data_IF_796483589457
#
_entry.id   IF_796483589457
#
_cell.length_a   1.000
_cell.length_b   1.000
_cell.length_c   1.000
_cell.angle_alpha   90.00
_cell.angle_beta   90.00
_cell.angle_gamma   90.00
#
_symmetry.space_group_name_H-M   'P 1'
#
loop_
_entity.id
_entity.type
_entity.pdbx_description
1 polymer ?
#
# COMPACT_ATOMS: atom_id res chain seq x y z
N UNK A 1 -8.29 -39.80 76.30
CA UNK A 1 -7.49 -38.50 75.92
C UNK A 1 -7.51 -38.99 74.36
N UNK A 2 -8.53 -38.45 73.28
CA UNK A 2 -8.28 -38.74 72.08
C UNK A 2 -8.14 -37.35 71.10
N UNK A 3 -6.65 -37.03 71.08
CA UNK A 3 -5.96 -35.47 70.20
C UNK A 3 -7.11 -35.29 68.53
N UNK A 4 -7.58 -34.46 68.43
CA UNK A 4 -8.17 -34.43 67.05
C UNK A 4 -7.27 -33.57 66.48
N UNK A 5 -6.91 -34.05 65.29
CA UNK A 5 -5.54 -33.30 64.20
C UNK A 5 -6.85 -32.42 63.47
N UNK A 6 -6.74 -31.24 63.45
CA UNK A 6 -7.69 -30.38 62.42
C UNK A 6 -6.43 -30.32 61.06
N UNK A 7 -7.24 -30.75 60.10
CA UNK A 7 -6.31 -30.87 58.87
C UNK A 7 -6.72 -29.11 58.22
N UNK A 8 -5.73 -28.55 58.28
CA UNK A 8 -6.18 -27.13 57.17
C UNK A 8 -6.09 -27.39 55.66
N UNK A 9 -6.92 -27.78 54.91
CA UNK A 9 -6.15 -27.37 53.75
C UNK A 9 -6.47 -26.08 52.87
N UNK A 10 -5.17 -25.82 52.83
CA UNK A 10 -4.94 -24.71 52.21
C UNK A 10 -5.04 -24.42 50.62
N UNK A 11 -6.25 -24.10 50.60
CA UNK A 11 -6.90 -23.88 48.73
C UNK A 11 -5.82 -22.57 48.28
N UNK A 12 -4.98 -22.98 47.45
CA UNK A 12 -4.21 -21.82 46.75
C UNK A 12 -5.22 -22.08 45.48
N UNK A 13 -5.38 -20.73 45.86
CA UNK A 13 -6.13 -20.09 44.49
C UNK A 13 -5.07 -19.67 43.69
N UNK A 14 -4.59 -20.59 42.25
CA UNK A 14 -3.98 -19.98 41.46
C UNK A 14 -4.10 -19.26 40.39
N UNK A 15 -3.53 -17.97 41.18
CA UNK A 15 -4.15 -16.93 39.71
C UNK A 15 -3.21 -17.28 38.52
N UNK A 16 -4.61 -17.27 37.32
CA UNK A 16 -3.91 -17.30 36.35
C UNK A 16 -3.53 -15.52 35.80
N UNK A 17 -2.16 -15.90 35.46
CA UNK A 17 -1.52 -14.50 35.78
C UNK A 17 -1.71 -14.72 34.07
N UNK A 18 -2.27 -13.85 33.48
CA UNK A 18 -2.40 -13.36 32.25
C UNK A 18 -0.81 -13.39 31.45
N UNK A 19 -0.17 -14.09 30.56
CA UNK A 19 0.29 -14.18 29.62
C UNK A 19 0.67 -12.52 29.36
N UNK A 20 1.05 -11.87 29.78
CA UNK A 20 2.06 -10.71 29.46
C UNK A 20 3.25 -10.60 29.12
N UNK A 21 3.69 -10.91 27.30
CA UNK A 21 4.54 -10.75 26.75
C UNK A 21 5.50 -9.56 26.32
N UNK A 22 7.18 -9.30 26.70
CA UNK A 22 7.76 -8.19 26.35
C UNK A 22 8.03 -8.42 24.82
N UNK A 23 7.93 -7.76 23.83
CA UNK A 23 8.43 -8.45 22.68
C UNK A 23 9.30 -7.08 22.24
N UNK A 24 10.25 -7.52 21.45
CA UNK A 24 11.17 -6.46 20.58
C UNK A 24 10.90 -6.45 19.38
N UNK A 25 10.17 -5.00 19.06
CA UNK A 25 10.00 -5.00 18.22
C UNK A 25 10.63 -3.62 17.48
N UNK A 26 10.85 -3.32 15.75
CA UNK A 26 11.80 -2.72 15.20
C UNK A 26 10.52 -2.16 14.56
N UNK A 27 10.49 -0.62 14.01
CA UNK A 27 9.22 -0.05 13.43
C UNK A 27 10.26 0.26 12.02
N UNK A 28 9.74 0.67 11.24
CA UNK A 28 10.34 1.60 9.60
C UNK A 28 9.96 2.96 9.70
N UNK A 29 11.34 3.75 9.29
CA UNK A 29 11.23 4.76 9.32
C UNK A 29 9.77 5.46 8.35
N UNK A 30 8.97 5.05 7.58
CA UNK A 30 7.48 5.26 6.70
C UNK A 30 6.51 4.24 7.11
N UNK A 31 5.61 4.93 7.46
CA UNK A 31 3.95 3.90 7.33
C UNK A 31 3.50 3.56 6.02
N UNK A 32 2.72 2.98 5.96
CA UNK A 32 2.39 2.91 4.58
C UNK A 32 0.35 3.06 4.36
N UNK A 33 0.38 3.31 3.05
CA UNK A 33 -1.39 3.68 3.22
C UNK A 33 -1.98 2.19 2.47
N UNK A 34 -3.10 1.95 3.19
CA UNK A 34 -3.54 1.14 2.29
C UNK A 34 -5.36 1.98 2.16
N UNK A 35 -5.69 1.32 1.33
CA UNK A 35 -7.52 1.52 0.91
C UNK A 35 -8.10 0.62 1.62
N UNK A 36 -8.35 0.88 2.64
CA UNK A 36 -9.58 -0.70 3.19
C UNK A 36 -10.72 -0.15 2.67
N UNK A 37 -11.76 -0.21 4.10
CA UNK A 37 -12.98 0.68 3.76
C UNK A 37 -13.03 2.10 4.08
N UNK A 38 -11.76 2.54 4.64
CA UNK A 38 -11.14 4.14 4.33
C UNK A 38 -9.47 4.10 3.97
N UNK A 39 -9.32 5.05 3.99
CA UNK A 39 -7.72 5.65 4.11
C UNK A 39 -7.27 5.12 5.23
N UNK A 40 -6.18 4.36 5.66
CA UNK A 40 -5.61 4.16 6.90
C UNK A 40 -4.10 3.66 7.12
N UNK A 41 -3.65 4.20 7.70
CA UNK A 41 -2.06 4.40 7.77
C UNK A 41 -1.80 3.34 8.69
N UNK A 42 -0.68 1.96 8.34
CA UNK A 42 0.16 1.58 9.15
C UNK A 42 1.20 0.97 9.48
N UNK A 43 1.57 0.54 10.37
CA UNK A 43 3.02 1.05 10.85
C UNK A 43 3.70 -0.26 10.15
N UNK A 44 5.29 -0.29 9.80
CA UNK A 44 5.63 -1.39 9.00
C UNK A 44 6.91 -1.94 10.29
N UNK A 45 6.59 -3.56 10.81
CA UNK A 45 7.61 -4.00 11.74
C UNK A 45 8.26 -4.70 11.78
N UNK A 46 9.30 -5.09 12.28
CA UNK A 46 9.96 -6.71 11.92
C UNK A 46 9.70 -6.77 14.08
N UNK A 47 9.28 -7.87 14.07
CA UNK A 47 9.53 -8.57 15.62
C UNK A 47 10.34 -10.23 15.73
N UNK A 48 10.65 -10.34 16.78
CA UNK A 48 11.27 -10.95 16.77
C UNK A 48 13.00 -11.19 15.73
N UNK A 49 12.81 -12.47 15.35
CA UNK A 49 14.25 -12.81 14.15
C UNK A 49 13.35 -12.61 12.93
N UNK A 50 12.53 -12.23 12.94
CA UNK A 50 11.96 -11.73 11.45
C UNK A 50 13.23 -10.73 10.63
N UNK A 51 13.27 -11.58 9.63
CA UNK A 51 13.97 -10.52 8.00
C UNK A 51 13.10 -9.50 7.31
N UNK A 52 12.69 -10.05 7.04
CA UNK A 52 11.31 -9.12 6.43
C UNK A 52 10.71 -8.09 6.74
N UNK A 53 10.23 -6.94 6.25
CA UNK A 53 9.26 -6.23 6.84
C UNK A 53 7.83 -6.28 7.16
N UNK A 54 7.25 -6.48 8.09
CA UNK A 54 5.17 -6.96 8.12
C UNK A 54 4.43 -5.61 8.54
N UNK A 55 3.05 -5.46 7.77
CA UNK A 55 2.26 -4.65 7.82
C UNK A 55 2.02 -5.29 9.50
N UNK A 56 1.73 -3.70 10.52
CA UNK A 56 1.13 -3.60 11.94
C UNK A 56 0.04 -2.99 11.87
N UNK A 57 -1.36 -3.81 11.73
CA UNK A 57 -2.57 -3.42 11.88
C UNK A 57 -3.06 -2.67 12.96
N UNK A 58 -2.19 -2.74 14.12
CA UNK A 58 -2.61 -2.08 15.23
C UNK A 58 -2.50 -1.45 15.98
N UNK A 59 -2.82 -0.39 17.09
CA UNK A 59 -2.08 0.49 17.67
C UNK A 59 -1.19 0.43 18.52
N UNK A 60 -0.14 0.95 19.02
CA UNK A 60 0.69 0.81 19.99
C UNK A 60 0.96 1.79 21.12
N UNK A 61 0.02 1.63 22.13
CA UNK A 61 -0.49 2.40 23.10
C UNK A 61 0.92 3.00 23.54
N UNK A 62 0.70 4.44 23.28
CA UNK A 62 1.81 5.49 23.93
C UNK A 62 2.94 5.59 23.30
N UNK A 63 3.10 5.27 21.74
CA UNK A 63 3.85 5.42 20.91
C UNK A 63 3.25 6.69 20.18
N UNK A 64 4.05 7.57 19.72
CA UNK A 64 4.31 8.08 18.44
C UNK A 64 5.04 8.49 17.25
N UNK A 65 4.53 8.00 16.70
CA UNK A 65 5.32 7.60 15.43
C UNK A 65 6.15 9.49 14.59
N UNK A 66 6.96 9.42 14.21
CA UNK A 66 7.30 10.08 13.26
C UNK A 66 7.92 9.40 12.02
N UNK A 67 7.45 10.04 10.82
CA UNK A 67 7.99 10.04 9.49
C UNK A 67 9.64 10.84 9.34
N UNK A 68 10.41 9.27 9.09
CA UNK A 68 11.75 9.45 8.78
C UNK A 68 12.91 9.01 9.69
N UNK A 69 12.26 8.74 10.81
CA UNK A 69 12.94 7.66 11.84
C UNK A 69 12.67 6.35 11.61
N UNK A 70 13.77 5.58 12.24
CA UNK A 70 13.41 4.15 12.34
C UNK A 70 13.72 4.05 13.50
N UNK A 71 12.82 3.42 14.62
CA UNK A 71 12.56 2.73 15.84
C UNK A 71 13.30 1.78 16.11
N UNK A 72 13.34 0.87 17.14
CA UNK A 72 13.65 0.16 18.13
C UNK A 72 12.93 -0.16 19.59
N UNK A 73 11.56 -0.56 19.44
CA UNK A 73 10.87 -0.44 21.00
C UNK A 73 10.80 -1.90 21.64
N UNK A 74 10.60 -2.05 23.42
CA UNK A 74 10.10 -2.86 23.97
C UNK A 74 8.48 -2.24 23.96
N UNK A 75 7.93 -3.86 23.41
CA UNK A 75 6.31 -3.75 23.49
C UNK A 75 6.00 -4.75 24.83
N UNK A 76 4.61 -4.59 25.02
CA UNK A 76 4.22 -5.57 26.07
C UNK A 76 2.99 -5.39 25.74
N UNK A 77 2.82 -6.93 24.53
CA UNK A 77 1.56 -7.59 23.86
C UNK A 77 0.84 -8.35 25.34
N UNK A 78 -0.39 -8.31 25.27
CA UNK A 78 -1.15 -8.81 26.08
C UNK A 78 -2.72 -9.19 25.31
N UNK A 79 -3.50 -10.75 25.61
CA UNK A 79 -4.30 -10.79 25.28
C UNK A 79 -5.13 -10.31 25.62
N UNK A 80 -6.33 -10.00 24.47
CA UNK A 80 -7.84 -9.53 25.38
C UNK A 80 -8.59 -10.62 25.25
N UNK A 81 -9.47 -10.11 26.46
CA UNK A 81 -10.62 -11.05 27.32
C UNK A 81 -11.87 -10.79 26.52
N UNK A 82 -12.41 -11.90 26.33
CA UNK A 82 -13.90 -11.61 25.75
C UNK A 82 -14.10 -12.48 24.57
N UNK A 83 -15.30 -12.39 24.02
CA UNK A 83 -15.88 -12.80 22.43
C UNK A 83 -15.45 -11.43 21.49
N UNK A 84 -14.60 -11.52 21.33
CA UNK A 84 -14.27 -10.48 20.03
C UNK A 84 -14.58 -10.78 19.02
N UNK A 85 -15.04 -9.47 18.10
CA UNK A 85 -15.79 -9.68 16.85
C UNK A 85 -14.40 -10.14 16.53
N UNK A 86 -15.15 -10.98 14.75
CA UNK A 86 -14.53 -11.61 14.16
C UNK A 86 -12.90 -11.45 12.98
N UNK A 87 -13.17 -9.98 12.96
CA UNK A 87 -12.15 -8.90 12.52
C UNK A 87 -11.33 -8.51 13.48
N UNK A 88 -12.00 -8.29 14.92
CA UNK A 88 -10.65 -8.10 16.21
C UNK A 88 -9.81 -8.66 15.92
N UNK A 89 -8.61 -7.47 16.31
CA UNK A 89 -7.28 -8.35 16.76
C UNK A 89 -7.35 -8.86 18.18
N UNK A 90 -6.98 -10.38 18.69
CA UNK A 90 -6.32 -11.22 19.89
C UNK A 90 -5.85 -10.52 20.54
N UNK A 91 -4.82 -9.33 20.03
CA UNK A 91 -3.69 -8.88 21.09
C UNK A 91 -3.90 -6.98 21.07
N UNK A 92 -3.48 -6.61 22.48
CA UNK A 92 -3.31 -5.12 22.88
C UNK A 92 -1.59 -5.56 22.83
N UNK A 93 -1.31 -4.10 22.28
CA UNK A 93 0.10 -3.40 22.37
C UNK A 93 0.50 -2.40 22.71
N UNK A 94 1.34 -1.96 24.28
CA UNK A 94 1.42 -0.98 24.87
C UNK A 94 2.91 -0.69 24.62
N UNK A 95 3.77 0.18 24.85
CA UNK A 95 4.77 0.92 24.86
C UNK A 95 5.56 0.83 26.03
N UNK A 96 6.58 0.35 26.07
CA UNK A 96 7.06 -0.02 27.50
C UNK A 96 8.43 1.10 27.09
N UNK A 97 9.13 0.77 26.52
CA UNK A 97 10.14 1.81 25.77
C UNK A 97 10.64 2.20 24.28
N UNK A 98 10.97 3.28 23.94
CA UNK A 98 11.51 3.77 23.08
C UNK A 98 13.06 3.12 23.31
N UNK A 99 13.75 2.19 22.95
CA UNK A 99 15.48 1.20 23.00
C UNK A 99 16.03 2.49 21.97
N UNK A 100 15.55 2.73 20.86
CA UNK A 100 16.16 3.86 19.92
C UNK A 100 15.33 4.27 18.95
N UNK A 101 15.97 5.86 18.51
CA UNK A 101 15.28 6.22 17.69
C UNK A 101 16.29 6.69 16.82
N UNK A 102 16.38 6.34 15.53
CA UNK A 102 17.52 7.14 14.67
C UNK A 102 16.72 7.52 13.31
N UNK A 103 17.55 9.23 13.05
CA UNK A 103 16.85 9.07 11.64
C UNK A 103 17.46 8.25 10.84
N UNK A 104 16.89 7.94 10.03
CA UNK A 104 17.41 7.32 8.29
C UNK A 104 18.58 8.41 8.19
N UNK A 105 19.52 8.40 7.81
CA UNK A 105 20.21 8.99 7.02
C UNK A 105 19.99 9.67 5.93
N UNK A 106 20.07 10.99 6.03
CA UNK A 106 19.32 11.26 4.48
C UNK A 106 20.01 11.53 3.05
N UNK A 107 19.89 10.72 2.11
CA UNK A 107 20.74 10.86 1.43
C UNK A 107 20.79 11.77 0.29
N UNK A 108 21.38 12.20 -0.18
CA UNK A 108 21.45 12.90 -1.68
C UNK A 108 20.70 12.39 -2.46
N UNK A 109 19.89 12.74 -3.16
CA UNK A 109 19.15 12.28 -4.13
C UNK A 109 19.77 12.04 -5.56
N UNK A 110 20.08 10.85 -5.69
CA UNK A 110 20.35 10.57 -7.08
C UNK A 110 19.33 10.17 -8.23
N UNK A 111 19.57 11.14 -8.88
CA UNK A 111 18.50 11.51 -9.99
C UNK A 111 17.17 10.11 -10.23
N UNK A 112 18.18 8.96 -10.40
CA UNK A 112 17.23 8.07 -10.42
C UNK A 112 16.67 7.18 -9.60
N UNK A 113 16.74 7.83 -8.34
CA UNK A 113 15.92 7.28 -7.49
C UNK A 113 14.42 7.48 -7.08
N UNK A 114 14.05 9.14 -8.24
CA UNK A 114 12.55 9.35 -8.04
C UNK A 114 12.37 9.04 -9.02
N UNK A 115 12.87 8.96 -10.11
CA UNK A 115 12.26 8.62 -11.24
C UNK A 115 11.62 7.02 -11.56
N UNK A 116 11.09 7.52 -12.83
CA UNK A 116 9.89 6.33 -12.97
C UNK A 116 9.11 5.80 -11.69
N UNK A 117 9.00 6.25 -10.22
CA UNK A 117 8.67 6.18 -9.33
C UNK A 117 6.63 6.57 -8.70
N UNK A 118 6.09 6.19 -8.67
CA UNK A 118 4.94 7.00 -8.55
C UNK A 118 5.16 7.54 -6.75
N UNK A 119 4.79 8.52 -6.54
CA UNK A 119 5.03 9.04 -5.16
C UNK A 119 3.77 10.04 -4.70
N UNK A 120 3.48 9.43 -3.58
CA UNK A 120 1.79 9.51 -3.33
C UNK A 120 1.95 10.58 -1.95
N UNK A 121 1.28 11.60 -1.98
CA UNK A 121 1.24 12.92 -0.99
C UNK A 121 1.16 12.47 -0.06
N UNK A 122 1.46 12.42 1.41
CA UNK A 122 1.53 11.85 2.78
C UNK A 122 1.13 13.04 3.62
N UNK A 123 1.89 14.52 3.03
CA UNK A 123 1.52 15.47 4.21
C UNK A 123 1.87 17.18 3.36
N UNK A 124 1.02 17.86 3.23
CA UNK A 124 0.79 18.94 2.91
C UNK A 124 1.23 20.00 4.07
N UNK A 125 1.67 21.34 3.79
CA UNK A 125 2.22 21.90 5.05
C UNK A 125 2.02 21.64 6.06
N UNK A 126 2.68 20.55 6.30
CA UNK A 126 2.63 20.15 7.81
C UNK A 126 1.55 18.97 7.95
N UNK A 127 0.16 18.95 7.48
CA UNK A 127 -1.14 18.46 7.73
C UNK A 127 -1.15 16.98 6.98
N UNK A 128 -1.36 16.40 7.29
CA UNK A 128 -1.70 14.82 6.94
C UNK A 128 -2.39 14.41 6.46
N UNK A 129 -2.25 13.86 4.87
CA UNK A 129 -3.35 13.60 3.79
C UNK A 129 -3.47 12.18 3.96
N UNK A 130 -4.70 12.03 4.51
CA UNK A 130 -5.35 10.30 4.61
C UNK A 130 -5.51 9.91 3.38
N UNK A 131 -5.91 10.61 2.36
CA UNK A 131 -6.04 9.71 0.83
C UNK A 131 -4.61 9.82 -0.13
N UNK A 132 -4.95 8.68 -0.80
CA UNK A 132 -3.96 8.44 -1.82
C UNK A 132 -4.13 9.27 -3.23
N UNK A 133 -5.49 10.35 -3.17
CA UNK A 133 -6.00 11.13 -4.51
C UNK A 133 -4.46 11.68 -4.90
N UNK A 134 -3.72 12.51 -4.40
CA UNK A 134 -2.96 13.07 -5.04
C UNK A 134 -1.37 12.06 -4.83
N UNK A 135 -1.28 12.14 -6.27
CA UNK A 135 0.34 11.04 -6.92
C UNK A 135 0.75 11.82 -8.10
N UNK A 136 1.96 11.23 -8.43
CA UNK A 136 2.70 11.73 -9.38
C UNK A 136 4.43 10.79 -9.66
N UNK A 137 4.19 10.99 -10.98
CA UNK A 137 5.50 10.23 -11.44
C UNK A 137 6.62 11.10 -12.37
N UNK A 138 7.53 10.89 -11.91
CA UNK A 138 8.75 11.96 -12.90
C UNK A 138 8.47 10.83 -13.66
N UNK A 139 9.26 11.26 -15.53
CA UNK A 139 9.33 10.50 -16.41
C UNK A 139 9.85 11.62 -17.19
N UNK A 140 10.99 11.23 -17.94
CA UNK A 140 11.57 12.19 -19.03
C UNK A 140 11.86 13.98 -18.24
N UNK A 141 10.91 14.73 -18.63
CA UNK A 141 10.93 15.82 -18.57
C UNK A 141 9.30 15.95 -18.04
N UNK A 142 8.50 15.63 -17.73
CA UNK A 142 7.31 15.15 -17.31
C UNK A 142 6.90 14.92 -15.85
N UNK A 143 6.02 15.52 -15.29
CA UNK A 143 5.27 15.66 -13.89
C UNK A 143 4.64 15.06 -13.83
N UNK A 144 3.42 13.89 -13.94
CA UNK A 144 2.50 13.89 -14.47
C UNK A 144 1.37 13.02 -13.54
N UNK A 145 0.52 13.02 -13.21
CA UNK A 145 -0.58 12.14 -11.83
C UNK A 145 -2.32 12.84 -11.98
N UNK A 146 -2.60 12.81 -10.41
CA UNK A 146 -3.71 13.30 -9.86
C UNK A 146 -3.20 14.30 -8.62
N UNK A 147 -3.87 15.31 -8.90
CA UNK A 147 -3.71 16.43 -8.08
C UNK A 147 -4.68 16.19 -7.14
N UNK A 148 -5.93 15.80 -6.54
CA UNK A 148 -7.11 15.26 -5.86
C UNK A 148 -8.22 14.99 -6.78
N UNK A 149 -8.81 15.69 -6.85
CA UNK A 149 -9.78 15.14 -8.36
C UNK A 149 -9.36 14.65 -9.88
N UNK A 150 -8.39 15.62 -10.26
CA UNK A 150 -8.21 16.38 -11.66
C UNK A 150 -6.79 14.92 -11.94
N UNK A 151 -6.67 14.86 -12.80
CA UNK A 151 -5.38 14.37 -13.39
C UNK A 151 -4.49 16.02 -14.18
N UNK A 152 -3.14 16.21 -13.79
CA UNK A 152 -2.33 16.81 -14.04
C UNK A 152 -1.04 16.98 -14.87
N UNK A 153 -0.53 17.97 -15.58
CA UNK A 153 0.99 17.47 -16.14
C UNK A 153 1.98 18.70 -15.95
N UNK A 154 2.69 18.74 -15.77
CA UNK A 154 3.81 19.90 -15.46
C UNK A 154 5.12 19.61 -16.19
N UNK A 155 5.72 20.23 -16.37
CA UNK A 155 7.43 19.86 -16.83
C UNK A 155 8.24 20.00 -15.67
N UNK A 156 9.38 19.46 -15.54
CA UNK A 156 10.37 19.70 -14.58
C UNK A 156 11.42 19.37 -15.46
N UNK A 157 12.70 20.19 -14.54
CA UNK A 157 14.21 20.10 -14.35
C UNK A 157 14.24 19.39 -12.72
N UNK A 158 15.32 18.11 -13.19
CA UNK A 158 16.03 17.70 -11.58
C UNK A 158 17.81 18.17 -11.79
N UNK A 159 18.06 18.79 -10.83
CA UNK A 159 19.68 18.57 -10.79
C UNK A 159 20.21 18.37 -9.49
N UNK A 160 20.74 16.96 -8.84
CA UNK A 160 20.60 16.45 -7.73
C UNK A 160 19.78 17.02 -7.05
N UNK A 161 19.66 17.40 -6.17
CA UNK A 161 18.54 17.49 -5.15
C UNK A 161 17.83 18.91 -5.52
N UNK A 162 17.88 19.38 -6.54
CA UNK A 162 17.45 21.02 -6.96
C UNK A 162 16.05 20.30 -8.14
N UNK A 163 15.10 20.23 -7.48
CA UNK A 163 13.81 20.14 -8.49
C UNK A 163 12.84 21.69 -9.23
N UNK A 164 12.94 22.26 -9.99
CA UNK A 164 11.87 23.26 -10.91
C UNK A 164 10.91 22.58 -11.32
N UNK A 165 9.86 22.94 -11.05
CA UNK A 165 8.46 22.48 -11.59
C UNK A 165 7.87 23.69 -12.16
N UNK A 166 7.64 23.54 -13.94
CA UNK A 166 6.67 24.21 -14.45
C UNK A 166 5.52 24.05 -14.41
N UNK A 167 4.48 24.83 -14.23
CA UNK A 167 2.96 24.02 -13.80
C UNK A 167 2.51 23.79 -15.74
N UNK A 168 1.90 23.03 -15.78
CA UNK A 168 0.84 22.89 -17.11
C UNK A 168 -0.52 22.57 -17.13
N UNK A 169 -1.38 21.66 -17.49
CA UNK A 169 -2.44 21.68 -17.75
C UNK A 169 -3.19 20.32 -17.31
N UNK A 170 -4.26 20.46 -17.14
CA UNK A 170 -4.82 19.24 -15.90
C UNK A 170 -6.78 19.35 -16.64
N UNK A 171 -6.96 18.31 -16.25
CA UNK A 171 -8.53 18.14 -16.69
C UNK A 171 -9.30 19.75 -15.47
N UNK A 172 -10.24 19.09 -15.82
CA UNK A 172 -11.48 20.33 -15.18
C UNK A 172 -13.05 19.41 -14.75
N UNK A 173 -12.98 18.14 -13.82
CA UNK A 173 -14.23 17.35 -13.25
C UNK A 173 -13.86 18.42 -12.04
N UNK A 174 -15.60 17.90 -11.76
CA UNK A 174 -16.00 18.65 -10.51
C UNK A 174 -16.05 17.28 -9.32
N UNK A 175 -15.70 17.55 -7.85
CA UNK A 175 -15.79 16.44 -7.47
C UNK A 175 -16.37 16.14 -6.05
N UNK A 176 -15.82 16.16 -4.80
CA UNK A 176 -16.53 16.67 -3.42
C UNK A 176 -15.27 17.56 -2.99
N UNK A 177 -16.47 18.31 -2.36
CA UNK A 177 -15.16 19.89 -1.63
C UNK A 177 -13.97 19.39 -0.87
N UNK A 178 -13.57 17.76 -0.46
CA UNK A 178 -12.28 17.48 -0.02
C UNK A 178 -11.24 17.30 -0.97
N UNK A 179 -11.43 16.48 -1.63
CA UNK A 179 -10.52 16.47 -2.91
C UNK A 179 -10.42 18.04 -3.67
N UNK A 180 -11.52 18.29 -3.95
CA UNK A 180 -11.19 19.38 -4.30
C UNK A 180 -10.12 21.16 -3.65
N UNK A 181 -10.37 20.95 -2.57
CA UNK A 181 -9.86 21.34 -1.71
C UNK A 181 -8.24 21.28 -1.76
N UNK A 182 -8.20 20.10 -1.10
CA UNK A 182 -6.75 19.31 -1.36
C UNK A 182 -5.34 19.40 -3.23
N UNK A 183 -6.46 19.25 -4.04
CA UNK A 183 -5.89 19.65 -5.25
C UNK A 183 -5.75 21.30 -5.47
N UNK A 184 -6.41 22.32 -4.85
CA UNK A 184 -5.81 23.99 -4.78
C UNK A 184 -4.83 23.75 -4.23
N UNK A 185 -4.74 23.14 -2.86
CA UNK A 185 -3.93 23.30 -1.89
C UNK A 185 -2.19 23.08 -3.04
N UNK A 186 -2.52 22.00 -3.41
CA UNK A 186 -1.40 20.71 -3.82
C UNK A 186 -0.98 21.57 -5.57
N UNK A 187 -1.77 21.94 -6.09
CA UNK A 187 -1.34 23.00 -7.03
C UNK A 187 -0.74 24.24 -6.59
N UNK A 188 -0.90 25.19 -5.51
CA UNK A 188 -0.65 26.12 -5.40
C UNK A 188 0.80 25.57 -4.48
N UNK A 189 0.58 25.11 -4.37
CA UNK A 189 2.68 24.82 -4.05
C UNK A 189 2.90 24.28 -5.30
N UNK A 190 2.93 23.28 -6.41
CA UNK A 190 3.73 23.53 -6.99
C UNK A 190 4.00 24.93 -7.88
N UNK A 191 3.17 25.82 -7.64
CA UNK A 191 3.26 27.42 -8.31
C UNK A 191 4.92 28.19 -7.43
N UNK A 192 4.62 27.11 -6.50
CA UNK A 192 6.47 27.76 -5.64
C UNK A 192 7.48 27.40 -6.62
N UNK A 193 7.42 26.42 -7.49
CA UNK A 193 7.89 26.34 -8.83
C UNK A 193 9.41 25.49 -8.45
N UNK A 194 10.70 26.23 -7.24
CA UNK A 194 11.49 25.43 -6.92
C UNK A 194 11.53 24.59 -5.61
N UNK A 195 12.19 23.53 -5.21
CA UNK A 195 12.09 22.91 -4.24
C UNK A 195 13.54 22.23 -4.10
N UNK A 196 13.89 22.33 -3.00
CA UNK A 196 14.57 21.31 -2.57
C UNK A 196 14.51 19.98 -2.08
N UNK A 197 15.16 18.85 -2.66
CA UNK A 197 14.49 17.37 -2.41
C UNK A 197 15.50 16.50 -1.61
N UNK A 198 14.10 15.72 -0.71
CA UNK A 198 15.53 14.87 0.79
C UNK A 198 14.73 14.01 0.47
N UNK A 199 15.61 12.91 0.57
CA UNK A 199 14.86 11.10 0.41
C UNK A 199 15.32 10.83 2.15
N UNK A 200 14.27 10.19 2.55
CA UNK A 200 14.72 9.12 3.60
C UNK A 200 14.17 7.97 3.64
N UNK A 201 14.60 6.68 2.69
CA UNK A 201 14.33 5.61 2.48
C UNK A 201 13.12 5.62 1.51
N UNK A 202 11.79 5.31 1.78
CA UNK A 202 10.50 5.23 0.89
C UNK A 202 10.16 6.79 0.90
N UNK A 203 10.75 8.04 1.50
CA UNK A 203 9.97 8.93 1.98
C UNK A 203 10.83 10.01 1.19
N UNK A 204 10.03 11.21 0.45
CA UNK A 204 10.47 12.09 -0.71
C UNK A 204 9.67 13.13 0.20
N UNK A 205 10.68 13.93 0.53
CA UNK A 205 10.51 15.74 1.15
C UNK A 205 10.62 16.84 0.10
N UNK A 206 9.87 17.75 0.16
CA UNK A 206 10.04 18.59 -0.87
C UNK A 206 9.88 19.97 0.32
N UNK A 207 11.07 20.70 0.15
CA UNK A 207 11.29 21.40 0.83
C UNK A 207 11.63 22.90 0.13
N UNK A 208 11.12 24.32 0.63
CA UNK A 208 11.04 25.24 -0.10
C UNK A 208 12.72 25.37 -0.73
N UNK A 209 12.91 26.16 -1.49
CA UNK A 209 14.27 26.33 -2.13
C UNK A 209 15.04 27.22 -1.22
N UNK A 210 16.00 26.58 -0.72
CA UNK A 210 16.83 27.55 -0.23
C UNK A 210 16.74 27.55 1.81
N UNK A 211 15.61 26.48 1.84
CA UNK A 211 15.55 26.60 2.95
C UNK A 211 15.00 25.23 4.39
N UNK A 212 15.24 25.08 5.30
CA UNK A 212 14.59 23.68 5.78
C UNK A 212 13.54 23.18 5.87
N UNK A 213 12.45 24.19 5.48
CA UNK A 213 10.50 23.87 5.78
C UNK A 213 10.69 23.10 4.51
N UNK A 214 9.84 22.01 5.22
CA UNK A 214 8.75 20.89 4.50
C UNK A 214 7.82 21.33 4.04
N UNK A 215 7.63 21.71 2.77
CA UNK A 215 6.20 22.07 2.40
C UNK A 215 5.30 20.65 2.03
N UNK A 216 5.73 19.66 1.39
CA UNK A 216 5.17 18.40 1.14
C UNK A 216 5.91 17.21 1.44
N UNK A 217 5.65 16.29 1.85
CA UNK A 217 5.76 14.65 1.78
C UNK A 217 5.23 13.77 1.21
N UNK A 218 6.14 12.67 0.67
CA UNK A 218 5.19 11.84 -0.57
C UNK A 218 6.20 10.49 -0.07
N UNK A 219 5.20 9.75 -0.25
CA UNK A 219 5.91 8.14 -0.10
C UNK A 219 5.89 7.47 -0.95
N UNK A 220 7.10 6.94 -1.47
CA UNK A 220 7.37 6.34 -2.20
C UNK A 220 6.51 4.78 -2.54
N UNK A 221 5.75 3.76 -2.94
CA UNK A 221 5.39 2.68 -2.27
C UNK A 221 6.27 1.52 -2.91
N UNK A 222 6.39 0.42 -2.04
CA UNK A 222 7.35 -0.57 -2.01
C UNK A 222 6.31 -1.66 -2.82
N UNK A 223 7.24 -2.63 -3.07
CA UNK A 223 6.45 -3.66 -3.41
C UNK A 223 5.75 -4.46 -2.61
N UNK A 224 6.00 -4.26 -1.45
CA UNK A 224 5.42 -4.96 -0.24
C UNK A 224 4.08 -4.79 -0.49
N UNK A 225 3.96 -3.19 -0.18
CA UNK A 225 2.87 -1.92 -0.47
C UNK A 225 1.64 -2.21 -1.37
N UNK A 226 2.13 -2.08 -2.27
CA UNK A 226 1.47 -2.72 -3.53
C UNK A 226 0.62 -4.31 -3.58
N UNK A 227 1.78 -4.87 -3.28
CA UNK A 227 1.08 -6.69 -3.08
C UNK A 227 -0.07 -6.87 -1.52
N UNK A 228 -0.07 -6.07 -1.14
CA UNK A 228 -0.65 -5.99 0.29
C UNK A 228 -1.84 -5.14 0.32
N UNK A 229 -2.11 -4.16 -1.18
CA UNK A 229 -3.05 -3.71 -1.19
C UNK A 229 -3.93 -4.47 -2.36
N UNK A 230 -3.34 -5.65 -3.09
CA UNK A 230 -3.98 -6.35 -4.13
C UNK A 230 -4.24 -7.46 -3.35
N UNK A 231 -3.33 -8.15 -2.50
CA UNK A 231 -3.28 -9.41 -2.08
C UNK A 231 -5.24 -9.87 -0.88
N UNK A 232 -5.47 -11.15 -2.06
CA UNK A 232 -6.60 -11.62 -1.02
C UNK A 232 -7.73 -11.27 -1.86
N UNK A 233 -7.97 -9.85 -2.05
CA UNK A 233 -8.97 -9.11 -2.89
C UNK A 233 -9.31 -9.60 -4.55
N UNK A 234 -10.78 -9.75 -4.68
CA UNK A 234 -11.32 -10.10 -6.23
C UNK A 234 -11.28 -8.57 -6.77
N UNK A 235 -10.86 -8.51 -7.73
CA UNK A 235 -10.67 -7.55 -9.06
C UNK A 235 -11.09 -8.15 -10.26
N UNK A 236 -12.43 -7.64 -10.05
CA UNK A 236 -13.38 -7.68 -11.98
C UNK A 236 -12.67 -6.95 -12.74
N UNK A 237 -13.05 -7.94 -14.11
CA UNK A 237 -11.79 -7.07 -14.89
C UNK A 237 -13.73 -5.74 -15.32
N UNK A 238 -12.54 -4.73 -16.08
CA UNK A 238 -13.93 -3.61 -16.59
C UNK A 238 -13.19 -3.08 -17.74
N UNK A 239 -12.14 -3.62 -17.72
CA UNK A 239 -11.65 -2.97 -19.50
C UNK A 239 -10.86 -3.98 -19.99
N UNK A 240 -11.06 -4.60 -21.47
CA UNK A 240 -9.97 -5.29 -21.97
C UNK A 240 -9.98 -4.96 -23.65
N UNK A 241 -8.55 -4.78 -23.86
CA UNK A 241 -7.80 -3.81 -24.92
C UNK A 241 -8.60 -2.64 -25.43
N UNK A 242 -8.61 -1.97 -24.12
CA UNK A 242 -9.35 -0.60 -24.38
C UNK A 242 -10.85 -0.58 -24.77
N UNK A 243 -11.64 -1.50 -24.30
CA UNK A 243 -12.71 -1.87 -24.28
C UNK A 243 -13.23 -1.77 -22.86
N UNK A 244 -14.24 -0.68 -23.05
CA UNK A 244 -14.76 -0.77 -21.24
C UNK A 244 -16.38 -1.11 -21.58
N UNK A 245 -16.96 -2.38 -21.01
CA UNK A 245 -18.05 -3.01 -20.38
C UNK A 245 -18.37 -4.09 -19.20
N UNK A 246 -19.41 -4.19 -19.48
CA UNK A 246 -19.54 -5.36 -18.29
C UNK A 246 -19.25 -6.91 -18.63
N UNK A 247 -18.32 -7.56 -17.88
CA UNK A 247 -17.46 -8.53 -18.39
C UNK A 247 -17.96 -9.29 -17.39
N UNK A 248 -19.07 -9.50 -16.95
CA UNK A 248 -19.96 -10.72 -16.24
C UNK A 248 -19.33 -10.69 -15.03
N UNK A 249 -18.87 -12.29 -15.63
CA UNK A 249 -18.11 -13.19 -13.76
C UNK A 249 -16.87 -12.83 -14.02
N UNK A 250 -16.20 -12.33 -15.14
CA UNK A 250 -14.57 -12.21 -15.11
C UNK A 250 -13.96 -11.23 -13.97
N UNK A 251 -12.52 -12.26 -13.19
CA UNK A 251 -11.97 -11.64 -12.10
C UNK A 251 -11.03 -12.21 -12.44
N UNK A 252 -10.11 -11.66 -11.17
CA UNK A 252 -8.91 -12.33 -11.22
C UNK A 252 -8.43 -11.66 -9.30
N UNK A 253 -7.65 -12.65 -9.01
CA UNK A 253 -7.39 -12.81 -7.02
C UNK A 253 -5.94 -13.71 -7.18
N UNK A 254 -5.73 -12.86 -6.48
CA UNK A 254 -4.03 -13.38 -5.76
C UNK A 254 -3.92 -13.51 -4.61
N UNK A 255 -3.28 -14.78 -4.18
CA UNK A 255 -2.44 -14.88 -2.79
C UNK A 255 -1.33 -14.88 -3.17
N UNK A 256 -0.60 -13.32 -2.36
CA UNK A 256 0.48 -13.10 -2.14
C UNK A 256 1.80 -14.28 -1.42
N UNK A 257 0.96 -14.79 -0.60
CA UNK A 257 1.69 -15.28 0.49
C UNK A 257 2.53 -17.03 -0.05
N UNK A 258 1.77 -16.78 -0.77
CA UNK A 258 1.78 -18.45 -1.29
C UNK A 258 2.17 -18.70 -3.27
N UNK A 259 1.93 -16.79 -3.47
CA UNK A 259 2.26 -16.87 -5.12
C UNK A 259 1.45 -17.70 -6.14
N UNK A 260 -0.13 -17.63 -5.52
CA UNK A 260 -1.00 -18.30 -6.61
C UNK A 260 -1.87 -17.41 -6.68
N UNK A 261 -2.36 -17.63 -8.24
CA UNK A 261 -3.26 -16.72 -8.86
C UNK A 261 -4.42 -17.52 -9.14
N UNK A 262 -5.97 -17.19 -8.80
CA UNK A 262 -7.08 -17.58 -9.55
C UNK A 262 -8.00 -16.50 -9.95
N UNK A 263 -9.10 -17.38 -11.00
CA UNK A 263 -9.75 -16.21 -11.37
C UNK A 263 -10.76 -16.61 -11.93
N UNK A 264 -11.92 -16.03 -12.96
CA UNK A 264 -12.68 -16.72 -13.92
C UNK A 264 -12.46 -15.75 -15.35
N UNK A 265 -12.56 -16.21 -16.41
CA UNK A 265 -12.47 -15.44 -17.32
C UNK A 265 -13.47 -15.29 -18.26
N UNK A 266 -14.77 -15.19 -17.55
CA UNK A 266 -16.01 -14.88 -17.83
C UNK A 266 -16.69 -16.08 -17.93
N UNK A 267 -16.15 -17.58 -18.71
CA UNK A 267 -16.81 -18.84 -18.83
C UNK A 267 -16.21 -19.76 -17.83
N UNK A 268 -14.82 -19.67 -17.65
CA UNK A 268 -13.79 -20.71 -17.03
C UNK A 268 -13.51 -20.25 -15.79
N UNK A 269 -13.27 -20.90 -15.15
CA UNK A 269 -12.28 -20.77 -14.41
C UNK A 269 -10.61 -21.34 -13.95
N UNK A 270 -9.83 -20.10 -13.65
CA UNK A 270 -8.07 -20.41 -14.32
C UNK A 270 -7.82 -20.28 -12.86
N UNK A 271 -6.34 -20.87 -12.74
CA UNK A 271 -5.70 -20.80 -11.61
C UNK A 271 -4.26 -21.08 -11.95
N UNK A 272 -2.98 -20.52 -11.19
CA UNK A 272 -1.63 -20.84 -11.39
C UNK A 272 -1.24 -20.24 -10.62
N UNK A 273 0.71 -20.11 -11.03
CA UNK A 273 1.11 -19.69 -9.68
C UNK A 273 1.84 -18.25 -10.75
N UNK A 274 2.15 -16.84 -10.09
CA UNK A 274 3.09 -15.98 -10.07
C UNK A 274 3.99 -15.63 -9.93
N UNK A 275 5.31 -14.89 -10.33
CA UNK A 275 6.14 -14.24 -9.98
C UNK A 275 6.31 -12.89 -10.22
N UNK A 276 7.21 -12.26 -9.23
CA UNK A 276 7.02 -10.07 -9.68
C UNK A 276 8.35 -9.77 -9.89
N UNK A 277 8.26 -8.91 -10.00
CA UNK A 277 8.91 -7.35 -9.98
C UNK A 277 8.63 -6.33 -9.48
N UNK A 278 9.44 -5.51 -9.48
CA UNK A 278 9.01 -4.30 -8.91
C UNK A 278 7.66 -3.35 -9.97
N UNK A 279 7.79 -3.82 -11.25
CA UNK A 279 6.68 -3.25 -11.88
C UNK A 279 6.31 -4.42 -12.92
N UNK A 280 6.53 -5.28 -12.59
CA UNK A 280 6.28 -6.50 -13.86
C UNK A 280 5.40 -8.24 -12.89
N UNK A 281 4.23 -8.86 -13.17
CA UNK A 281 3.91 -10.01 -13.26
C UNK A 281 4.51 -11.21 -14.23
N UNK A 282 5.23 -12.31 -13.30
CA UNK A 282 4.98 -12.96 -14.15
C UNK A 282 4.19 -14.23 -14.14
N UNK A 283 3.41 -14.92 -14.91
CA UNK A 283 2.22 -16.14 -14.79
C UNK A 283 3.26 -17.30 -15.11
N UNK A 284 2.65 -18.18 -14.52
CA UNK A 284 3.35 -19.65 -14.74
C UNK A 284 2.07 -20.95 -14.36
N UNK A 285 2.39 -21.90 -15.63
CA UNK A 285 1.49 -22.83 -15.68
C UNK A 285 -0.05 -22.59 -15.03
N UNK A 286 -0.60 -21.62 -15.91
CA UNK A 286 -2.05 -21.50 -15.57
C UNK A 286 -2.57 -22.74 -16.39
N UNK A 287 -3.90 -23.16 -15.52
CA UNK A 287 -4.69 -24.27 -15.94
C UNK A 287 -6.08 -23.51 -16.06
N UNK A 288 -7.09 -23.95 -16.95
CA UNK A 288 -8.48 -23.84 -16.94
C UNK A 288 -9.54 -24.55 -16.58
N UNK A 289 -10.33 -24.68 -16.17
CA UNK A 289 -11.71 -25.65 -16.54
C UNK A 289 -12.25 -25.56 -17.95
N UNK A 290 -13.01 -26.59 -18.43
CA UNK A 290 -12.84 -26.75 -19.91
C UNK A 290 -14.92 -27.08 -20.36
N UNK A 291 -15.71 -25.90 -19.88
CA UNK A 291 -16.63 -26.53 -19.83
C UNK A 291 -17.14 -25.16 -20.86
N UNK A 292 -17.88 -25.17 -21.73
CA UNK A 292 -18.10 -25.14 -22.74
C UNK A 292 -19.22 -23.69 -22.62
N UNK A 293 -18.53 -22.65 -23.13
CA UNK A 293 -19.52 -21.23 -23.03
C UNK A 293 -21.04 -20.87 -23.52
N UNK A 294 -21.58 -20.34 -23.10
CA UNK A 294 -22.61 -20.24 -23.44
C UNK A 294 -23.24 -19.00 -25.02
N UNK A 295 -22.05 -18.81 -25.04
CA UNK A 295 -22.15 -17.97 -26.66
C UNK A 295 -20.90 -17.52 -26.58
N UNK A 296 -20.64 -17.18 -27.78
CA UNK A 296 -19.11 -16.71 -28.37
C UNK A 296 -18.52 -15.32 -28.17
N UNK A 297 -19.20 -14.58 -27.78
CA UNK A 297 -18.73 -13.45 -27.10
C UNK A 297 -18.10 -13.83 -25.83
N UNK A 298 -18.67 -14.41 -25.16
CA UNK A 298 -18.09 -14.85 -23.59
C UNK A 298 -16.89 -16.32 -23.94
N UNK A 299 -16.96 -16.76 -25.06
CA UNK A 299 -15.70 -17.31 -25.62
C UNK A 299 -14.33 -16.68 -26.15
N UNK A 300 -14.87 -15.55 -26.79
CA UNK A 300 -13.77 -14.65 -27.24
C UNK A 300 -13.22 -13.72 -25.97
N UNK A 301 -14.18 -13.53 -24.95
CA UNK A 301 -13.29 -12.80 -24.02
C UNK A 301 -12.35 -13.96 -22.79
N UNK A 302 -13.00 -14.72 -22.62
CA UNK A 302 -11.77 -15.87 -22.09
C UNK A 302 -10.67 -16.32 -23.01
N UNK A 303 -10.59 -16.29 -24.02
CA UNK A 303 -9.67 -16.45 -25.14
C UNK A 303 -8.54 -15.42 -25.41
N UNK A 304 -8.84 -14.32 -25.33
CA UNK A 304 -7.88 -13.26 -25.08
C UNK A 304 -7.42 -13.06 -23.69
N UNK A 305 -8.41 -13.03 -22.63
CA UNK A 305 -8.16 -13.24 -20.84
C UNK A 305 -7.15 -14.51 -20.98
N UNK A 306 -7.15 -15.33 -21.55
CA UNK A 306 -6.48 -16.40 -21.47
C UNK A 306 -5.11 -16.25 -21.82
N UNK A 307 -5.38 -15.66 -23.02
CA UNK A 307 -3.76 -15.61 -24.17
C UNK A 307 -2.99 -14.37 -23.29
N UNK A 308 -3.27 -13.76 -22.63
CA UNK A 308 -2.77 -12.67 -21.93
C UNK A 308 -2.00 -12.76 -20.72
N UNK A 309 -2.43 -14.07 -19.91
CA UNK A 309 -2.18 -14.70 -18.80
C UNK A 309 -1.35 -15.83 -18.88
N UNK A 310 -1.49 -16.44 -19.64
CA UNK A 310 -0.74 -17.85 -20.14
C UNK A 310 0.79 -17.64 -20.38
N UNK A 311 1.21 -17.99 -19.15
CA UNK A 311 2.61 -18.07 -19.31
C UNK A 311 3.75 -16.26 -19.88
N UNK A 312 2.75 -15.51 -19.24
CA UNK A 312 3.15 -14.54 -20.01
C UNK A 312 3.51 -13.44 -18.92
N UNK A 313 4.42 -12.36 -19.56
CA UNK A 313 4.59 -11.50 -17.80
C UNK A 313 4.25 -10.22 -18.97
N UNK A 314 3.60 -9.49 -17.71
CA UNK A 314 2.86 -8.29 -18.09
C UNK A 314 3.70 -7.31 -17.17
N UNK A 315 3.74 -6.01 -17.46
CA UNK A 315 3.64 -4.83 -16.51
C UNK A 315 2.37 -4.68 -15.74
N UNK A 316 2.05 -4.13 -14.52
CA UNK A 316 1.17 -3.17 -14.11
C UNK A 316 1.57 -2.42 -12.96
N UNK A 317 0.61 -1.81 -13.01
CA UNK A 317 0.33 -0.93 -11.84
C UNK A 317 -0.89 -0.70 -10.88
N UNK A 318 -1.16 -0.06 -10.34
CA UNK A 318 -2.11 0.14 -9.14
C UNK A 318 -2.70 1.38 -9.14
N UNK A 319 -3.52 2.29 -9.35
CA UNK A 319 -3.90 3.59 -9.50
C UNK A 319 -5.51 3.64 -9.11
N UNK A 320 -5.87 4.20 -8.46
CA UNK A 320 -7.36 4.93 -8.33
C UNK A 320 -8.31 3.19 -8.05
N UNK A 321 -8.39 2.69 -7.23
CA UNK A 321 -8.70 1.54 -6.87
C UNK A 321 -8.94 0.17 -8.46
N UNK A 322 -8.24 0.01 -9.07
CA UNK A 322 -7.37 0.00 -10.43
C UNK A 322 -6.37 -1.16 -10.03
N UNK A 323 -6.63 -2.10 -10.77
CA UNK A 323 -5.21 -2.84 -11.16
C UNK A 323 -4.97 -3.05 -12.80
N UNK A 324 -4.12 -2.74 -13.19
CA UNK A 324 -3.88 -2.25 -14.88
C UNK A 324 -2.57 -3.15 -15.07
N UNK A 325 -3.15 -4.00 -16.41
CA UNK A 325 -1.42 -5.10 -17.15
C UNK A 325 -1.81 -4.28 -18.08
N UNK A 326 -0.54 -4.10 -18.79
CA UNK A 326 0.09 -3.68 -19.67
C UNK A 326 1.30 -4.76 -20.34
N UNK A 327 1.12 -4.16 -21.73
CA UNK A 327 1.96 -5.17 -22.83
C UNK A 327 2.51 -3.81 -23.17
N UNK A 328 3.67 -3.98 -22.61
CA UNK A 328 4.60 -2.55 -22.78
C UNK A 328 3.88 -1.68 -22.44
N UNK A 329 4.02 -0.46 -23.18
CA UNK A 329 3.14 0.87 -22.60
C UNK A 329 1.51 0.56 -23.20
N UNK A 330 0.98 -0.54 -23.40
CA UNK A 330 -0.69 -0.93 -24.23
C UNK A 330 -1.18 -1.18 -23.16
N UNK A 331 -2.14 -0.72 -22.09
CA UNK A 331 -3.24 -1.02 -21.80
C UNK A 331 -3.70 -1.99 -22.37
N UNK A 332 -3.72 -2.99 -21.32
CA UNK A 332 -4.68 -4.53 -22.17
C UNK A 332 -5.64 -5.28 -21.11
N UNK A 333 -5.76 -4.86 -20.03
CA UNK A 333 -6.45 -5.39 -19.38
C UNK A 333 -6.89 -4.40 -17.74
N UNK A 334 -8.06 -3.98 -17.72
CA UNK A 334 -8.14 -3.06 -16.04
C UNK A 334 -8.62 -3.54 -15.61
N UNK A 335 -9.08 -4.10 -14.28
CA UNK A 335 -9.59 -4.47 -13.42
C UNK A 335 -9.66 -3.63 -12.06
N UNK A 336 -11.48 -3.35 -12.17
CA UNK A 336 -11.59 -2.41 -10.50
C UNK A 336 -11.84 -3.43 -9.41
N UNK A 337 -11.42 -2.68 -8.21
CA UNK A 337 -11.71 -3.56 -7.36
C UNK A 337 -12.85 -3.97 -6.95
N UNK A 338 -13.45 -5.10 -6.36
CA UNK A 338 -14.97 -5.40 -6.21
C UNK A 338 -14.78 -4.98 -5.15
N UNK A 339 -16.13 -4.76 -5.09
CA UNK A 339 -16.66 -4.66 -2.94
C UNK A 339 -18.44 -5.01 -3.58
N UNK A 340 -18.58 -6.04 -2.38
CA UNK A 340 -19.51 -6.58 -2.23
C UNK A 340 -21.08 -5.77 -2.06
#
# INVERSE_FOLDING_TARGET
MKSLKMLVLFFSVASMALAQETIKMQVKESKVHCTGVGPMEYLQVKTGKEKEWTYFYENIEGFDFESGYRYKLKVEKSKREGNLPADASAYTYKLKKVVSKKKVKLTTVKNSYILNKKMVLSKINGKKVDNASVYFTLNDDKMSGKSGCNRFSASYKLNGDKLEVTPGMGTLMACDEESMGLEAEFLKMLETKNFDIETAGSVVKFKKANSKEVVMEFNIPTENDIWSFIDGKKWKLIMLENVGQDYGKSFIQFDAKNKKVNGNSGCNNFFGTYSTTENTITFKGLGSTRMACLDQETSEIESKILKYLSDATVNFDVADQTLNFYNNDRLIMMFGLYTE
#
